data_IF_684037065061
#
_entry.id   IF_684037065061
#
_cell.length_a   1.000
_cell.length_b   1.000
_cell.length_c   1.000
_cell.angle_alpha   90.00
_cell.angle_beta   90.00
_cell.angle_gamma   90.00
#
_symmetry.space_group_name_H-M   'P 1'
#
loop_
_entity.id
_entity.type
_entity.pdbx_description
1 polymer ?
#
# COMPACT_ATOMS: atom_id res chain seq x y z
N UNK A 1 9.64 -14.10 11.43
CA UNK A 1 9.58 -12.41 11.52
C UNK A 1 8.89 -11.97 9.92
N UNK A 2 8.20 -10.90 10.44
CA UNK A 2 6.96 -10.14 9.27
C UNK A 2 7.81 -9.69 8.77
N UNK A 3 7.89 -8.05 9.07
CA UNK A 3 8.88 -7.19 9.32
C UNK A 3 10.37 -6.96 8.28
N UNK A 4 10.86 -8.25 8.49
CA UNK A 4 12.10 -8.55 8.78
C UNK A 4 12.65 -8.07 9.57
N UNK A 5 14.09 -8.55 10.18
CA UNK A 5 15.21 -8.09 11.00
C UNK A 5 15.45 -6.52 10.96
N UNK A 6 15.97 -5.96 10.06
CA UNK A 6 16.16 -4.39 9.24
C UNK A 6 14.47 -3.95 9.01
N UNK A 7 13.50 -4.25 9.91
CA UNK A 7 12.01 -3.56 9.67
C UNK A 7 11.66 -3.44 7.92
N UNK A 8 12.51 -3.47 7.18
CA UNK A 8 12.30 -3.31 5.91
C UNK A 8 10.96 -4.06 4.74
N UNK A 9 10.46 -4.91 5.79
CA UNK A 9 9.76 -5.72 5.13
C UNK A 9 9.73 -6.89 4.12
N UNK A 10 9.17 -6.96 3.35
CA UNK A 10 9.30 -8.27 2.17
C UNK A 10 7.80 -8.37 1.48
N UNK A 11 7.45 -9.04 0.46
CA UNK A 11 6.50 -9.14 -0.72
C UNK A 11 4.78 -9.88 0.70
N UNK A 12 4.67 -8.61 0.79
CA UNK A 12 3.35 -9.01 1.37
C UNK A 12 3.10 -7.94 3.22
N UNK A 13 4.55 -7.71 2.92
CA UNK A 13 4.52 -7.32 4.27
C UNK A 13 5.49 -5.42 4.15
N UNK A 14 4.87 -4.62 4.89
CA UNK A 14 5.41 -3.23 4.87
C UNK A 14 6.89 -2.89 5.27
N UNK A 15 7.42 -2.38 4.51
CA UNK A 15 8.59 -1.38 5.01
C UNK A 15 8.54 -0.76 6.23
N UNK A 16 8.89 -0.46 7.25
CA UNK A 16 8.76 0.15 8.62
C UNK A 16 9.39 1.54 8.83
N UNK A 17 10.39 1.33 7.66
CA UNK A 17 11.61 2.07 8.16
C UNK A 17 11.85 3.17 7.21
N UNK A 18 10.67 3.23 5.93
CA UNK A 18 10.30 4.13 4.93
C UNK A 18 9.41 5.36 5.41
N UNK A 19 8.86 6.38 4.51
CA UNK A 19 8.17 7.65 4.81
C UNK A 19 7.17 7.18 3.86
N UNK A 20 6.76 6.13 3.32
CA UNK A 20 5.41 5.09 3.34
C UNK A 20 4.06 4.85 3.63
N UNK A 21 3.11 5.60 4.86
CA UNK A 21 2.64 4.88 5.42
C UNK A 21 1.18 4.55 4.71
N UNK A 22 0.58 3.74 4.90
CA UNK A 22 -0.64 3.01 4.18
C UNK A 22 -1.57 3.31 5.53
N UNK A 23 -1.74 2.84 6.50
CA UNK A 23 -2.73 3.57 7.64
C UNK A 23 -2.40 4.96 7.97
N UNK A 24 -1.39 5.42 8.13
CA UNK A 24 -1.02 7.06 8.75
C UNK A 24 0.04 6.89 9.23
N UNK A 25 1.21 7.62 9.41
CA UNK A 25 2.51 7.33 10.11
C UNK A 25 2.97 8.41 10.94
N UNK A 26 1.79 8.92 11.96
CA UNK A 26 2.07 9.55 13.21
C UNK A 26 1.97 8.84 14.48
N UNK A 27 2.60 9.12 15.21
CA UNK A 27 2.47 7.96 16.43
C UNK A 27 1.51 7.60 16.72
N UNK A 28 0.36 8.13 17.21
CA UNK A 28 -1.04 7.63 17.48
C UNK A 28 -1.45 6.49 16.25
N UNK A 29 -1.33 7.01 15.48
CA UNK A 29 -1.43 5.93 14.28
C UNK A 29 -0.84 4.44 13.68
N UNK A 30 0.28 4.58 14.08
CA UNK A 30 1.05 3.79 14.35
C UNK A 30 0.60 3.13 15.56
N UNK A 31 0.68 3.64 16.85
CA UNK A 31 0.53 2.89 17.96
C UNK A 31 -0.89 1.99 17.57
N UNK A 32 -1.96 2.84 17.82
CA UNK A 32 -3.13 2.19 16.91
C UNK A 32 -2.83 1.08 16.32
N UNK A 33 -2.42 1.27 15.28
CA UNK A 33 -1.95 -0.22 13.99
C UNK A 33 -1.41 -1.77 15.09
N UNK A 34 -0.57 -1.36 15.78
CA UNK A 34 0.44 -2.36 16.63
C UNK A 34 -0.88 -2.57 17.45
N UNK A 35 -1.95 -1.56 18.57
CA UNK A 35 -2.03 -1.94 19.58
C UNK A 35 -3.33 -3.24 18.75
N UNK A 36 -4.53 -2.48 18.06
CA UNK A 36 -5.26 -3.10 17.67
C UNK A 36 -5.76 -3.96 16.60
N UNK A 37 -4.19 -3.92 15.46
CA UNK A 37 -4.22 -4.97 14.07
C UNK A 37 -5.04 -3.67 13.44
N UNK A 38 -4.74 -4.50 12.25
CA UNK A 38 -5.00 -3.80 10.66
C UNK A 38 -5.53 -4.83 9.96
N UNK A 39 -6.65 -4.65 8.95
CA UNK A 39 -7.30 -5.41 8.13
C UNK A 39 -7.41 -4.35 6.70
N UNK A 40 -6.76 -4.92 5.91
CA UNK A 40 -6.91 -3.84 4.43
C UNK A 40 -7.84 -5.23 3.50
N UNK A 41 -9.04 -4.94 3.12
CA UNK A 41 -9.32 -5.31 2.05
C UNK A 41 -9.17 -4.51 0.22
N UNK A 42 -9.04 -5.08 -0.60
CA UNK A 42 -8.93 -4.85 -1.99
C UNK A 42 -10.12 -5.41 -2.50
N UNK A 43 -11.38 -5.87 -3.29
CA UNK A 43 -11.86 -6.24 -3.61
C UNK A 43 -11.06 -6.95 -4.59
N UNK A 44 -11.89 -8.47 -5.37
CA UNK A 44 -11.47 -8.94 -6.81
C UNK A 44 -12.48 -8.28 -7.62
N UNK A 45 -11.89 -7.82 -8.73
CA UNK A 45 -12.50 -7.14 -10.06
C UNK A 45 -12.49 -8.13 -11.41
N UNK A 46 -11.51 -9.08 -11.05
CA UNK A 46 -11.83 -10.16 -12.51
C UNK A 46 -12.63 -10.47 -13.00
N UNK A 47 -13.66 -10.39 -12.32
CA UNK A 47 -15.29 -10.51 -12.69
C UNK A 47 -16.19 -10.08 -13.03
N UNK A 48 -15.57 -8.50 -12.83
CA UNK A 48 -16.05 -7.08 -12.62
C UNK A 48 -15.91 -6.89 -14.17
N UNK A 49 -15.02 -6.25 -14.11
CA UNK A 49 -14.07 -5.72 -15.01
C UNK A 49 -13.32 -6.16 -16.28
N UNK A 50 -13.69 -7.68 -16.00
CA UNK A 50 -13.30 -8.93 -17.43
C UNK A 50 -11.28 -8.94 -17.05
N UNK A 51 -10.91 -9.54 -17.81
CA UNK A 51 -9.49 -9.86 -18.17
C UNK A 51 -8.58 -8.60 -18.98
N UNK A 52 -9.68 -7.81 -20.18
CA UNK A 52 -8.91 -6.80 -20.63
C UNK A 52 -8.67 -5.50 -19.53
N UNK A 53 -10.09 -5.03 -18.90
CA UNK A 53 -10.25 -3.89 -17.49
C UNK A 53 -9.31 -4.29 -16.75
N UNK A 54 -8.81 -5.55 -16.43
CA UNK A 54 -7.97 -5.82 -15.69
C UNK A 54 -6.36 -5.45 -16.81
N UNK A 55 -5.67 -5.98 -17.71
CA UNK A 55 -5.00 -5.33 -18.28
C UNK A 55 -5.11 -3.75 -18.09
N UNK A 56 -5.78 -2.88 -19.03
CA UNK A 56 -5.72 -1.64 -19.26
C UNK A 56 -6.07 -1.00 -17.59
N UNK A 57 -6.06 -1.02 -17.23
CA UNK A 57 -6.27 -0.53 -15.76
C UNK A 57 -4.84 -0.91 -15.05
N UNK A 58 -4.57 -1.81 -14.95
CA UNK A 58 -2.60 -1.99 -14.18
C UNK A 58 -2.23 -1.34 -14.93
N UNK A 59 -1.98 -1.29 -16.24
CA UNK A 59 -1.74 -0.44 -16.87
C UNK A 59 -1.19 1.27 -16.74
N UNK A 60 -2.46 1.80 -16.57
CA UNK A 60 -3.01 2.97 -16.06
C UNK A 60 -2.33 3.01 -14.81
N UNK A 61 -2.32 2.41 -13.72
CA UNK A 61 -2.00 2.39 -12.49
C UNK A 61 -0.37 2.85 -12.40
N UNK A 62 0.22 1.47 -13.37
CA UNK A 62 1.75 1.44 -13.49
C UNK A 62 1.92 2.93 -14.17
N UNK A 63 1.40 3.43 -15.16
CA UNK A 63 2.33 4.18 -16.24
C UNK A 63 1.81 5.63 -15.80
N UNK A 64 0.11 6.00 -15.66
CA UNK A 64 -0.48 7.14 -15.45
C UNK A 64 -0.24 7.59 -14.62
N UNK A 65 -0.64 6.74 -13.23
CA UNK A 65 -0.60 7.12 -12.07
C UNK A 65 1.16 6.90 -11.28
N UNK A 66 1.82 6.17 -11.89
CA UNK A 66 3.09 5.62 -10.89
C UNK A 66 4.24 5.98 -11.60
N UNK A 67 3.98 6.72 -12.57
CA UNK A 67 4.93 6.94 -14.13
C UNK A 67 6.19 5.75 -14.68
N UNK A 68 5.74 4.66 -14.30
CA UNK A 68 6.91 3.23 -14.68
C UNK A 68 6.66 2.91 -15.87
N UNK A 69 7.68 3.20 -16.60
CA UNK A 69 7.38 2.25 -17.71
C UNK A 69 6.43 0.74 -18.18
N UNK A 70 5.49 0.55 -19.40
CA UNK A 70 5.50 -0.66 -19.88
C UNK A 70 6.29 -1.63 -20.16
N UNK A 71 5.83 -2.79 -20.35
CA UNK A 71 7.08 -3.85 -21.12
C UNK A 71 6.97 -3.25 -22.93
N UNK A 72 8.01 -3.57 -23.34
CA UNK A 72 7.83 -3.67 -24.75
C UNK A 72 6.53 -4.88 -25.53
N UNK A 73 5.73 -4.57 -26.15
CA UNK A 73 4.79 -5.30 -27.06
C UNK A 73 3.54 -5.28 -25.64
N UNK A 74 3.96 -4.26 -24.56
CA UNK A 74 2.58 -4.58 -24.16
C UNK A 74 1.14 -3.95 -24.82
N UNK A 75 0.10 -4.79 -25.00
CA UNK A 75 -1.22 -4.18 -25.59
C UNK A 75 -1.64 -4.03 -24.53
N UNK A 76 -1.70 -2.66 -23.86
CA UNK A 76 -3.39 -2.11 -23.08
C UNK A 76 -3.38 -0.23 -23.27
N UNK A 77 -4.62 -0.44 -23.11
CA UNK A 77 -5.62 0.71 -23.69
C UNK A 77 -5.68 1.85 -22.32
N UNK A 78 -5.04 2.58 -22.14
CA UNK A 78 -4.47 3.64 -21.05
C UNK A 78 -5.55 4.41 -20.77
N UNK A 79 -6.81 4.82 -21.70
CA UNK A 79 -7.62 5.45 -21.68
C UNK A 79 -8.99 4.66 -21.15
N UNK A 80 -9.06 3.66 -21.24
CA UNK A 80 -9.78 2.79 -21.46
C UNK A 80 -9.55 2.34 -19.60
N UNK A 81 -8.42 1.97 -19.47
CA UNK A 81 -7.89 1.71 -18.00
C UNK A 81 -7.74 3.21 -17.07
N UNK A 82 -7.83 4.45 -17.44
CA UNK A 82 -8.36 5.98 -16.66
C UNK A 82 -9.37 5.84 -16.70
N UNK A 83 -10.79 5.33 -17.26
CA UNK A 83 -12.06 5.02 -17.06
C UNK A 83 -12.95 3.63 -15.93
N UNK A 84 -11.64 3.35 -15.74
CA UNK A 84 -12.18 1.93 -14.80
C UNK A 84 -11.58 2.64 -14.02
N UNK A 85 -10.57 3.06 -13.45
CA UNK A 85 -10.01 3.56 -12.54
C UNK A 85 -10.93 4.94 -11.80
N UNK A 86 -11.20 5.90 -12.77
CA UNK A 86 -11.93 6.92 -12.41
C UNK A 86 -13.54 6.14 -11.69
N UNK A 87 -14.02 5.08 -12.02
CA UNK A 87 -15.40 4.53 -12.05
C UNK A 87 -15.45 3.48 -10.57
N UNK A 88 -14.13 2.78 -10.21
CA UNK A 88 -14.21 1.61 -9.31
C UNK A 88 -12.74 2.09 -8.76
N UNK A 89 -11.54 2.47 -8.95
CA UNK A 89 -10.81 2.74 -7.76
C UNK A 89 -10.60 3.64 -7.09
N UNK A 90 -11.17 4.34 -7.75
CA UNK A 90 -11.10 6.08 -7.33
C UNK A 90 -11.29 6.15 -5.98
N UNK A 91 -12.42 5.39 -5.41
CA UNK A 91 -13.13 5.66 -4.15
C UNK A 91 -12.61 5.42 -2.98
N UNK A 92 -11.64 4.27 -3.47
CA UNK A 92 -10.51 4.57 -2.29
C UNK A 92 -9.54 4.46 -2.74
N UNK A 93 -8.85 4.62 -3.54
CA UNK A 93 -7.45 5.47 -3.92
C UNK A 93 -7.08 6.70 -4.10
N UNK A 94 -8.16 7.26 -3.73
CA UNK A 94 -8.88 8.63 -4.73
C UNK A 94 -8.41 9.13 -6.07
N UNK A 95 -8.94 10.03 -6.29
CA UNK A 95 -8.94 10.22 -7.85
C UNK A 95 -7.95 10.76 -8.88
N UNK A 96 -6.37 11.12 -7.98
CA UNK A 96 -5.38 11.14 -8.56
C UNK A 96 -4.54 10.10 -8.49
N UNK A 97 -4.72 8.71 -7.03
CA UNK A 97 -3.98 7.63 -6.47
C UNK A 97 -3.54 8.03 -5.44
N UNK A 98 -3.05 9.06 -4.68
CA UNK A 98 -2.68 9.59 -2.95
C UNK A 98 -3.06 8.07 -2.31
N UNK A 99 -4.31 7.48 -2.38
CA UNK A 99 -4.23 6.12 -1.33
C UNK A 99 -5.25 6.94 0.11
N UNK A 100 -5.93 6.41 0.44
CA UNK A 100 -6.63 6.83 1.37
C UNK A 100 -6.37 5.64 3.03
N UNK A 101 -5.47 6.48 3.93
CA UNK A 101 -5.34 6.41 4.93
C UNK A 101 -5.87 5.39 5.93
N UNK A 102 -7.10 6.01 5.68
CA UNK A 102 -8.89 5.53 6.62
C UNK A 102 -8.73 4.61 6.39
N UNK A 103 -9.04 4.12 5.14
CA UNK A 103 -9.14 2.54 4.44
C UNK A 103 -7.47 1.88 4.02
N UNK A 104 -6.73 2.16 4.32
CA UNK A 104 -5.54 1.46 4.25
C UNK A 104 -4.73 1.55 2.99
N UNK A 105 -6.05 1.64 2.16
CA UNK A 105 -5.85 2.04 0.60
C UNK A 105 -4.33 3.11 0.49
N UNK A 106 -3.63 2.00 -0.15
CA UNK A 106 -2.08 2.24 -0.34
C UNK A 106 -2.49 3.56 -1.73
N UNK A 107 -1.05 4.66 -1.50
CA UNK A 107 -1.08 5.77 -2.73
C UNK A 107 -0.39 4.45 -3.92
N UNK A 108 -1.18 4.66 -5.11
CA UNK A 108 -0.41 4.65 -6.44
C UNK A 108 0.35 5.19 -7.49
N UNK A 109 0.15 7.03 -6.99
CA UNK A 109 1.25 7.51 -7.64
C UNK A 109 3.12 7.02 -7.59
N UNK A 110 3.20 6.67 -6.59
CA UNK A 110 4.67 5.68 -6.08
C UNK A 110 5.02 4.38 -5.66
N UNK A 111 5.83 3.47 -6.58
CA UNK A 111 5.91 2.29 -6.46
C UNK A 111 6.97 2.05 -4.80
N UNK A 112 7.22 2.98 -4.39
CA UNK A 112 8.22 2.65 -3.17
C UNK A 112 7.48 1.80 -2.12
N UNK A 113 6.13 1.84 -1.91
CA UNK A 113 5.54 1.75 -0.48
C UNK A 113 4.56 0.83 -1.25
N UNK A 114 4.88 -0.11 -2.50
CA UNK A 114 3.72 -1.19 -2.68
C UNK A 114 4.37 -2.54 -2.39
N UNK A 115 3.40 -3.11 -1.56
CA UNK A 115 3.69 -4.72 -1.20
C UNK A 115 3.54 -5.89 -1.91
N UNK A 116 3.00 -5.88 -2.45
CA UNK A 116 2.63 -6.58 -3.76
C UNK A 116 3.64 -6.61 -5.12
N UNK A 117 4.60 -6.15 -5.06
CA UNK A 117 5.09 -5.93 -6.17
C UNK A 117 4.54 -4.57 -6.78
N UNK A 118 4.85 -4.13 -8.42
CA UNK A 118 4.67 -3.61 -8.85
C UNK A 118 5.19 -3.79 -10.79
N UNK A 119 5.55 -4.70 -10.80
CA UNK A 119 5.59 -5.09 -12.19
C UNK A 119 3.34 -5.52 -13.02
N UNK A 120 3.87 -5.42 -14.52
CA UNK A 120 2.61 -5.16 -14.48
C UNK A 120 1.52 -6.49 -14.34
N UNK A 121 2.52 -7.54 -14.37
CA UNK A 121 1.72 -8.95 -13.67
C UNK A 121 1.15 -8.88 -12.62
N UNK A 122 2.09 -8.28 -11.70
CA UNK A 122 1.82 -8.42 -9.97
C UNK A 122 0.57 -7.65 -9.90
N UNK A 123 0.65 -6.55 -10.70
CA UNK A 123 -0.72 -5.72 -10.64
C UNK A 123 -1.96 -6.27 -11.17
N UNK A 124 -1.90 -6.77 -12.41
CA UNK A 124 -2.49 -7.39 -12.97
C UNK A 124 -3.42 -8.25 -12.01
N UNK A 125 -2.54 -9.13 -11.16
CA UNK A 125 -2.27 -10.36 -10.25
C UNK A 125 -3.40 -9.91 -8.69
N UNK A 126 -3.34 -8.98 -8.51
CA UNK A 126 -3.91 -7.85 -7.25
C UNK A 126 -5.09 -7.06 -7.43
N UNK A 127 -5.09 -6.93 -8.69
CA UNK A 127 -6.20 -6.52 -9.26
C UNK A 127 -7.55 -7.03 -9.61
N UNK A 128 -7.38 -8.30 -9.95
CA UNK A 128 -7.72 -9.32 -10.74
C UNK A 128 -8.40 -10.17 -9.15
N UNK A 129 -7.76 -10.77 -8.25
CA UNK A 129 -8.57 -11.39 -7.01
C UNK A 129 -8.14 -10.32 -5.80
N UNK A 130 -7.99 -9.56 -5.78
CA UNK A 130 -7.93 -8.76 -4.66
C UNK A 130 -6.69 -8.59 -3.79
N UNK A 131 -7.04 -8.47 -2.67
CA UNK A 131 -5.73 -8.28 -1.18
C UNK A 131 -6.63 -8.63 0.20
N UNK A 132 -6.05 -9.32 0.75
CA UNK A 132 -6.53 -8.98 1.63
C UNK A 132 -5.59 -8.89 3.44
N UNK A 133 -4.79 -7.95 3.23
CA UNK A 133 -3.13 -7.84 4.25
C UNK A 133 -4.09 -7.70 5.84
N UNK A 134 -3.69 -8.43 6.74
CA UNK A 134 -3.88 -8.77 7.99
C UNK A 134 -2.14 -8.29 9.16
N UNK A 135 -2.67 -7.30 9.14
CA UNK A 135 -1.66 -6.83 11.08
C UNK A 135 -2.31 -7.33 12.06
N UNK A 136 -1.68 -8.59 12.47
CA UNK A 136 -3.00 -8.75 14.12
C UNK A 136 -2.48 -7.83 15.00
N UNK A 137 -3.67 -7.81 15.62
CA UNK A 137 -3.54 -7.08 16.92
C UNK A 137 -1.89 -7.32 18.21
N UNK A 138 -1.76 -6.26 19.09
CA UNK A 138 -0.57 -7.38 19.85
C UNK A 138 -0.63 -6.58 20.77
N UNK A 139 -2.12 -6.09 21.47
CA UNK A 139 -2.55 -6.04 22.60
C UNK A 139 -2.54 -6.90 23.28
N UNK A 140 -3.00 -8.15 23.05
CA UNK A 140 -3.48 -9.57 23.98
C UNK A 140 -2.08 -10.43 24.16
N UNK A 141 -0.99 -9.79 23.22
CA UNK A 141 0.29 -10.57 23.11
C UNK A 141 1.26 -9.84 24.26
N UNK A 142 1.23 -8.61 24.07
CA UNK A 142 2.23 -7.63 24.55
C UNK A 142 1.93 -6.73 25.59
N UNK A 143 0.66 -6.07 25.54
CA UNK A 143 0.09 -5.11 26.10
C UNK A 143 0.12 -3.76 26.10
N UNK A 144 -0.38 -3.26 26.76
CA UNK A 144 -0.37 -1.61 26.24
C UNK A 144 1.43 -0.91 26.55
N UNK A 145 2.42 -0.89 27.08
CA UNK A 145 3.13 -0.82 27.72
C UNK A 145 4.58 -1.17 26.31
N UNK A 146 4.42 -2.09 26.31
CA UNK A 146 5.10 -3.05 25.64
C UNK A 146 5.10 -2.28 23.90
N UNK A 147 3.64 -2.16 23.55
CA UNK A 147 3.08 -1.78 22.46
C UNK A 147 3.87 0.14 22.38
N UNK A 148 3.51 0.64 23.53
CA UNK A 148 4.03 2.05 23.51
C UNK A 148 5.16 2.03 22.87
N UNK A 149 6.16 1.14 23.63
CA UNK A 149 7.79 1.28 23.41
C UNK A 149 8.01 0.61 21.89
N UNK A 150 7.26 -0.31 21.07
CA UNK A 150 7.35 -0.42 19.89
C UNK A 150 6.69 0.21 18.76
N UNK A 151 5.84 1.22 19.06
CA UNK A 151 4.85 2.18 18.26
C UNK A 151 6.13 3.39 18.77
N UNK A 152 6.82 4.07 19.42
CA UNK A 152 8.00 5.05 19.44
C UNK A 152 9.05 4.36 18.82
N UNK A 153 9.57 3.29 18.96
CA UNK A 153 10.97 2.47 18.00
C UNK A 153 10.14 2.49 16.55
N UNK A 154 9.27 2.39 16.20
CA UNK A 154 8.70 2.10 14.86
C UNK A 154 8.59 3.79 14.31
N UNK A 155 8.01 4.80 14.76
CA UNK A 155 8.44 5.92 14.44
C UNK A 155 9.55 6.35 14.32
N UNK A 156 10.33 5.86 15.38
CA UNK A 156 11.89 6.34 15.04
C UNK A 156 12.62 5.98 13.87
N UNK A 157 12.34 4.71 13.28
CA UNK A 157 12.82 4.50 12.33
C UNK A 157 12.83 5.37 11.00
N UNK A 158 11.79 6.23 11.01
CA UNK A 158 11.43 7.34 9.48
C UNK A 158 11.63 8.22 9.95
N UNK A 159 11.55 8.36 11.24
CA UNK A 159 11.96 10.32 11.83
C UNK A 159 12.94 10.09 12.87
N UNK A 160 14.24 10.06 12.29
CA UNK A 160 15.88 10.05 12.44
C UNK A 160 15.80 11.48 12.96
N UNK A 161 16.49 11.74 13.96
CA UNK A 161 17.53 12.57 14.84
C UNK A 161 17.61 14.04 14.17
N UNK A 162 18.46 13.55 12.81
CA UNK A 162 19.93 14.23 12.20
C UNK A 162 18.43 15.26 11.21
N UNK A 163 17.14 14.89 10.63
CA UNK A 163 16.25 15.37 10.32
C UNK A 163 15.23 16.47 10.75
N UNK A 164 15.54 16.66 12.34
CA UNK A 164 14.14 17.01 13.48
C UNK A 164 15.33 18.52 13.62
N UNK A 165 16.70 18.36 13.78
CA UNK A 165 17.46 19.61 14.01
C UNK A 165 17.93 21.02 12.31
N UNK A 166 16.75 20.25 11.81
CA UNK A 166 17.36 21.19 10.18
C UNK A 166 15.71 21.71 10.05
N UNK A 167 15.11 21.94 11.13
CA UNK A 167 13.69 22.57 10.61
C UNK A 167 13.77 23.58 12.10
#
# INVERSE_FOLDING_TARGET
VCHGSDAKGANGFPNLADTDWRWGGDAETIKTSIMHGRVATMPAWGQVIGEDGVKNVAGYVRNGLAGLPLPEGTEVDLNAGSQIYAQNCSVCHGANGQGTPAMGAPKLTSAAGWIYGSTLPQLQQTIRHGRNGKMPAQEPYLGNDKVHLLAAYVYSLSHKPEQVAKR
#
